data_IF_439257930803
#
_entry.id   IF_439257930803
#
_cell.length_a   1.000
_cell.length_b   1.000
_cell.length_c   1.000
_cell.angle_alpha   90.00
_cell.angle_beta   90.00
_cell.angle_gamma   90.00
#
_symmetry.space_group_name_H-M   'P 1'
#
loop_
_entity.id
_entity.type
_entity.pdbx_description
1 polymer ?
#
# COMPACT_ATOMS: atom_id res chain seq x y z
N UNK A 1 -15.73 14.64 -47.20
CA UNK A 1 -15.62 14.55 -45.25
C UNK A 1 -14.59 14.59 -44.84
N UNK A 2 -14.73 15.06 -43.35
CA UNK A 2 -13.55 15.74 -42.70
C UNK A 2 -13.04 13.97 -41.94
N UNK A 3 -11.91 13.79 -42.66
CA UNK A 3 -11.42 12.59 -41.69
C UNK A 3 -11.05 12.99 -40.32
N UNK A 4 -11.81 12.57 -39.52
CA UNK A 4 -11.41 12.53 -37.93
C UNK A 4 -10.71 11.32 -37.78
N UNK A 5 -9.48 12.06 -37.74
CA UNK A 5 -8.40 11.21 -37.07
C UNK A 5 -8.43 10.91 -35.40
N UNK A 6 -8.76 10.12 -34.85
CA UNK A 6 -8.94 10.17 -33.68
C UNK A 6 -7.32 9.66 -32.78
N UNK A 7 -7.27 10.71 -32.03
CA UNK A 7 -5.93 11.23 -31.37
C UNK A 7 -5.67 9.57 -29.88
N UNK A 8 -4.52 8.85 -30.09
CA UNK A 8 -4.42 8.15 -28.79
C UNK A 8 -4.58 9.03 -27.79
N UNK A 9 -4.65 7.99 -26.59
CA UNK A 9 -5.02 8.43 -25.15
C UNK A 9 -3.28 8.96 -24.77
N UNK A 10 -3.33 10.05 -23.80
CA UNK A 10 -2.23 10.72 -23.36
C UNK A 10 -1.57 9.16 -22.30
N UNK A 11 -0.54 9.00 -22.31
CA UNK A 11 0.40 8.38 -21.55
C UNK A 11 -0.01 8.19 -20.30
N UNK A 12 -0.27 6.66 -20.11
CA UNK A 12 -0.31 6.45 -18.67
C UNK A 12 0.53 7.16 -17.65
N UNK A 13 -0.28 7.33 -16.48
CA UNK A 13 0.54 7.71 -15.42
C UNK A 13 1.18 6.47 -14.40
N UNK A 14 0.74 5.25 -14.81
CA UNK A 14 0.85 4.41 -13.72
C UNK A 14 0.50 4.25 -12.31
N UNK A 15 -0.67 5.15 -12.45
CA UNK A 15 -1.45 5.37 -11.22
C UNK A 15 -2.64 4.58 -10.98
N UNK A 16 -2.80 3.40 -9.89
CA UNK A 16 -4.23 2.71 -9.83
C UNK A 16 -5.17 3.72 -9.75
N UNK A 17 -5.63 4.71 -9.31
CA UNK A 17 -6.44 5.28 -9.31
C UNK A 17 -6.82 6.18 -10.48
N UNK A 18 -6.06 6.43 -11.29
CA UNK A 18 -6.04 6.78 -12.74
C UNK A 18 -6.40 5.69 -14.19
N UNK A 19 -6.42 4.53 -13.29
CA UNK A 19 -6.80 3.69 -14.44
C UNK A 19 -8.30 3.35 -15.14
N UNK A 20 -9.05 3.48 -14.21
CA UNK A 20 -10.32 3.30 -14.06
C UNK A 20 -11.01 4.41 -15.42
N UNK A 21 -9.96 5.93 -15.46
CA UNK A 21 -10.57 6.91 -16.01
C UNK A 21 -9.62 7.03 -17.48
N UNK A 22 -8.26 6.01 -17.08
CA UNK A 22 -7.50 5.93 -18.74
C UNK A 22 -8.08 4.88 -19.37
N UNK A 23 -7.84 3.66 -19.19
CA UNK A 23 -8.62 2.62 -19.68
C UNK A 23 -10.08 2.69 -20.61
N UNK A 24 -10.97 3.24 -19.77
CA UNK A 24 -12.65 4.10 -20.16
C UNK A 24 -12.51 4.49 -21.73
N UNK A 25 -10.57 5.73 -21.63
CA UNK A 25 -10.66 6.48 -22.56
C UNK A 25 -9.81 5.89 -23.66
N UNK A 26 -9.16 4.76 -23.69
CA UNK A 26 -8.13 3.94 -24.33
C UNK A 26 -9.23 2.93 -25.15
N UNK A 27 -10.40 2.66 -24.46
CA UNK A 27 -11.57 1.91 -25.11
C UNK A 27 -12.30 2.49 -26.23
N UNK A 28 -12.67 4.20 -25.88
CA UNK A 28 -13.12 5.24 -26.85
C UNK A 28 -12.24 5.06 -28.37
N UNK A 29 -10.97 4.79 -27.70
CA UNK A 29 -10.04 5.07 -28.78
C UNK A 29 -10.21 4.12 -29.70
N UNK A 30 -10.01 2.79 -28.82
CA UNK A 30 -9.92 2.07 -29.90
C UNK A 30 -11.25 1.27 -30.57
N UNK A 31 -12.47 1.84 -30.07
CA UNK A 31 -13.94 1.56 -30.90
C UNK A 31 -13.90 2.69 -31.98
N UNK A 32 -13.47 4.27 -31.68
CA UNK A 32 -13.57 5.18 -32.92
C UNK A 32 -12.36 5.49 -33.90
N UNK A 33 -10.93 4.93 -33.76
CA UNK A 33 -9.81 4.61 -34.62
C UNK A 33 -10.21 3.12 -35.28
N UNK A 34 -11.53 2.41 -35.21
CA UNK A 34 -11.87 1.16 -35.90
C UNK A 34 -10.65 -0.05 -35.41
N UNK A 35 -9.64 0.42 -34.41
CA UNK A 35 -8.78 -0.55 -34.18
C UNK A 35 -9.14 -1.87 -33.37
N UNK A 36 -10.36 -1.90 -32.69
CA UNK A 36 -11.39 -3.29 -32.48
C UNK A 36 -11.23 -4.06 -33.62
N UNK A 37 -11.19 -3.79 -34.88
CA UNK A 37 -10.96 -4.29 -35.94
C UNK A 37 -9.54 -5.36 -36.50
N UNK A 38 -8.45 -4.76 -35.69
CA UNK A 38 -7.17 -5.20 -36.30
C UNK A 38 -7.45 -6.39 -35.78
N UNK A 39 -6.15 -7.09 -35.72
CA UNK A 39 -5.45 -8.21 -34.74
C UNK A 39 -5.45 -7.94 -33.37
N UNK A 40 -5.83 -9.40 -32.92
CA UNK A 40 -5.49 -9.11 -31.20
C UNK A 40 -4.21 -8.66 -31.10
N UNK A 41 -3.34 -9.03 -31.95
CA UNK A 41 -1.82 -8.28 -30.97
C UNK A 41 -1.70 -7.10 -31.60
N UNK A 42 -2.25 -6.53 -32.64
CA UNK A 42 -2.02 -5.12 -32.73
C UNK A 42 -2.60 -4.38 -32.12
N UNK A 43 -3.92 -4.73 -30.87
CA UNK A 43 -4.22 -4.12 -30.10
C UNK A 43 -3.55 -4.25 -29.17
N UNK A 44 -3.25 -5.08 -28.61
CA UNK A 44 -1.98 -5.32 -27.23
C UNK A 44 -1.14 -4.30 -27.56
N UNK A 45 -0.10 -4.64 -28.88
CA UNK A 45 1.09 -3.64 -29.12
C UNK A 45 -0.25 -2.12 -28.95
N UNK A 46 -0.74 -1.64 -29.58
CA UNK A 46 -1.09 -0.77 -29.43
C UNK A 46 -1.77 0.06 -27.68
N UNK A 47 -2.23 -0.89 -27.15
CA UNK A 47 -2.24 -0.50 -26.06
C UNK A 47 -0.77 -0.17 -25.08
N UNK A 48 0.43 -1.36 -25.25
CA UNK A 48 1.36 -1.27 -24.55
C UNK A 48 1.75 -0.02 -24.77
N UNK A 49 1.97 0.89 -26.30
CA UNK A 49 2.69 1.65 -26.91
C UNK A 49 1.78 2.70 -25.99
N UNK A 50 0.39 2.87 -26.18
CA UNK A 50 -0.14 3.81 -25.82
C UNK A 50 0.14 3.95 -23.79
N UNK A 51 0.26 3.10 -23.39
CA UNK A 51 0.89 2.79 -22.35
C UNK A 51 2.20 3.70 -21.48
N UNK A 52 2.99 3.36 -22.44
CA UNK A 52 4.41 3.54 -22.41
C UNK A 52 4.92 2.41 -21.69
N UNK A 53 6.46 2.59 -21.19
CA UNK A 53 7.88 1.74 -21.39
C UNK A 53 7.39 0.91 -20.39
N UNK A 54 6.67 1.48 -19.28
CA UNK A 54 6.68 0.94 -17.89
C UNK A 54 5.11 -0.27 -18.01
N UNK A 55 4.76 -0.45 -19.14
CA UNK A 55 3.97 -1.27 -19.16
C UNK A 55 4.43 -2.59 -20.21
N UNK A 56 5.32 -2.60 -20.74
CA UNK A 56 6.25 -3.59 -21.02
C UNK A 56 6.82 -4.51 -19.74
N UNK A 57 7.42 -3.66 -18.77
CA UNK A 57 8.03 -3.91 -17.54
C UNK A 57 7.01 -4.64 -16.88
N UNK A 58 5.64 -4.60 -16.50
CA UNK A 58 4.25 -4.86 -15.95
C UNK A 58 4.12 -6.31 -16.84
N UNK A 59 3.70 -6.03 -17.87
CA UNK A 59 3.44 -7.42 -18.91
C UNK A 59 5.02 -8.97 -18.78
N UNK A 60 5.92 -8.45 -18.78
CA UNK A 60 7.29 -9.27 -17.92
C UNK A 60 7.13 -9.79 -16.83
N UNK A 61 6.73 -8.55 -16.07
CA UNK A 61 6.29 -9.23 -14.24
C UNK A 61 5.24 -10.31 -13.97
N UNK A 62 4.28 -9.82 -14.33
CA UNK A 62 3.05 -10.83 -14.22
C UNK A 62 2.66 -12.24 -15.30
N UNK A 63 4.31 -12.34 -15.74
CA UNK A 63 4.70 -13.92 -16.28
C UNK A 63 3.74 -14.85 -17.12
N UNK A 64 2.60 -13.68 -18.23
CA UNK A 64 2.22 -14.11 -19.23
C UNK A 64 2.52 -15.04 -20.41
N UNK A 65 1.97 -15.79 -20.76
CA UNK A 65 2.21 -16.74 -21.36
C UNK A 65 2.15 -16.14 -23.24
N UNK A 66 3.24 -16.62 -24.17
CA UNK A 66 3.30 -15.65 -24.87
C UNK A 66 2.49 -16.08 -26.26
N UNK A 67 1.23 -17.10 -25.86
CA UNK A 67 0.31 -17.38 -26.72
C UNK A 67 -0.89 -16.02 -26.55
N UNK A 68 -0.97 -16.30 -24.77
CA UNK A 68 -2.31 -15.21 -24.13
C UNK A 68 -1.81 -14.01 -23.89
N UNK A 69 -0.31 -13.09 -24.00
CA UNK A 69 0.10 -11.97 -24.56
C UNK A 69 -0.10 -11.12 -25.56
N UNK A 70 -1.11 -12.01 -26.92
CA UNK A 70 -1.71 -11.95 -28.21
C UNK A 70 -3.24 -11.11 -27.70
N UNK A 71 -3.60 -11.64 -26.83
CA UNK A 71 -4.89 -11.53 -27.06
C UNK A 71 -5.14 -10.27 -25.98
N UNK A 72 -6.24 -9.55 -26.14
CA UNK A 72 -6.24 -8.16 -25.73
C UNK A 72 -7.36 -8.22 -24.77
N UNK A 73 -8.09 -9.70 -24.71
CA UNK A 73 -8.81 -9.59 -23.50
C UNK A 73 -8.20 -9.90 -22.34
N UNK A 74 -7.37 -11.08 -22.28
CA UNK A 74 -6.49 -11.80 -21.64
C UNK A 74 -5.50 -10.30 -20.78
N UNK A 75 -4.77 -9.80 -21.91
CA UNK A 75 -3.79 -8.67 -21.49
C UNK A 75 -4.59 -7.49 -20.38
N UNK A 76 -5.92 -7.18 -20.86
CA UNK A 76 -6.44 -5.97 -20.38
C UNK A 76 -6.99 -6.66 -19.04
N UNK A 77 -7.89 -7.61 -18.52
CA UNK A 77 -8.31 -8.41 -17.42
C UNK A 77 -6.67 -8.18 -16.62
N UNK A 78 -5.25 -8.65 -16.70
CA UNK A 78 -4.51 -8.30 -16.46
C UNK A 78 -4.01 -7.83 -15.84
N UNK A 79 -3.91 -6.44 -16.55
CA UNK A 79 -3.77 -4.75 -16.08
C UNK A 79 -4.84 -4.34 -15.17
N UNK A 80 -6.49 -4.98 -15.49
CA UNK A 80 -7.43 -4.63 -15.15
C UNK A 80 -6.98 -5.26 -13.06
N UNK A 81 -6.76 -6.35 -13.19
CA UNK A 81 -6.34 -7.14 -11.85
C UNK A 81 -5.29 -6.51 -11.18
N UNK A 82 -3.79 -6.21 -11.98
CA UNK A 82 -2.97 -5.56 -11.15
C UNK A 82 -3.55 -3.87 -10.49
N UNK A 83 -4.20 -3.15 -11.32
CA UNK A 83 -4.58 -1.87 -11.16
C UNK A 83 -5.46 -1.89 -9.60
N UNK A 84 -6.44 -2.47 -9.96
CA UNK A 84 -7.74 -2.92 -9.29
C UNK A 84 -6.80 -3.63 -7.81
N UNK A 85 -6.54 -4.41 -8.25
CA UNK A 85 -5.24 -5.03 -6.44
C UNK A 85 -4.34 -3.82 -6.07
N UNK A 86 -3.80 -3.30 -6.60
CA UNK A 86 -2.70 -2.14 -6.27
C UNK A 86 -4.03 -0.67 -5.51
N UNK A 87 -4.70 -0.80 -6.49
CA UNK A 87 -5.63 0.23 -5.61
C UNK A 87 -6.14 0.32 -4.40
N UNK A 88 -6.56 -1.39 -4.02
CA UNK A 88 -7.24 -1.84 -2.98
C UNK A 88 -6.11 -2.20 -1.95
N UNK A 89 -5.28 -2.66 -2.22
CA UNK A 89 -4.08 -2.77 -1.54
C UNK A 89 -3.54 -1.33 -0.96
N UNK A 90 -3.25 -0.22 -1.43
CA UNK A 90 -3.20 0.78 -1.23
C UNK A 90 -4.46 1.36 -0.41
N UNK A 91 -5.28 1.29 -0.50
CA UNK A 91 -6.57 2.04 0.02
C UNK A 91 -6.58 1.14 1.61
N UNK A 92 -6.40 -0.07 1.45
CA UNK A 92 -6.71 -0.96 3.02
C UNK A 92 -4.79 -0.73 3.03
N UNK A 93 -3.83 -0.68 2.48
CA UNK A 93 -2.71 -0.62 3.62
C UNK A 93 -2.49 1.57 3.64
N UNK A 94 -3.86 1.88 3.73
CA UNK A 94 -4.46 3.42 4.51
C UNK A 94 -5.15 3.26 5.27
N UNK A 95 -5.27 1.71 5.57
CA UNK A 95 -5.53 2.19 7.52
C UNK A 95 -5.18 2.90 7.91
N UNK A 96 -5.98 3.87 8.12
CA UNK A 96 -4.77 5.19 8.98
C UNK A 96 -5.36 5.37 10.15
N UNK A 97 -6.43 5.79 10.45
CA UNK A 97 -6.59 5.76 12.27
C UNK A 97 -6.85 4.10 12.84
N UNK A 98 -7.46 3.55 12.15
CA UNK A 98 -8.11 1.74 12.32
C UNK A 98 -6.70 0.82 12.60
N UNK A 99 -5.47 1.29 11.74
CA UNK A 99 -4.07 0.47 11.97
C UNK A 99 -3.74 1.06 13.52
N UNK A 100 -3.74 2.70 13.28
CA UNK A 100 -3.63 3.45 14.51
C UNK A 100 -3.76 2.44 15.80
N UNK A 101 -5.73 2.86 15.95
CA UNK A 101 -6.03 2.28 17.12
C UNK A 101 -5.76 0.76 17.21
N UNK A 102 -5.75 0.25 16.24
CA UNK A 102 -5.15 -1.50 16.53
C UNK A 102 -3.93 -1.75 16.96
N UNK A 103 -2.90 -1.22 16.37
CA UNK A 103 -1.57 -1.02 16.89
C UNK A 103 -1.46 -0.20 18.54
N UNK A 104 -2.28 0.60 18.59
CA UNK A 104 -2.27 1.32 19.87
C UNK A 104 -2.74 0.36 21.22
N UNK A 105 -4.01 -0.36 20.84
CA UNK A 105 -4.45 -1.06 21.48
C UNK A 105 -3.71 -2.35 22.15
N UNK A 106 -2.96 -3.60 20.75
CA UNK A 106 -1.88 -3.94 20.89
C UNK A 106 -0.89 -3.96 22.09
N UNK A 107 -0.51 -2.28 21.49
CA UNK A 107 0.78 -1.83 22.40
C UNK A 107 0.13 -1.95 24.36
N UNK A 108 -1.39 -1.52 24.69
CA UNK A 108 -1.63 -0.76 25.59
C UNK A 108 -1.87 -2.25 26.25
N UNK A 109 -2.39 -3.39 25.69
CA UNK A 109 -2.42 -4.62 26.29
C UNK A 109 -1.53 -5.92 26.69
N UNK A 110 -0.17 -5.46 25.29
CA UNK A 110 0.88 -5.96 25.46
C UNK A 110 2.03 -5.46 26.69
N UNK A 111 2.12 -4.20 27.25
CA UNK A 111 2.38 -3.53 28.29
C UNK A 111 2.55 -4.27 29.12
N UNK A 112 4.13 -4.91 29.73
CA UNK A 112 4.57 -6.16 30.72
C UNK A 112 3.96 -5.20 32.33
N UNK A 113 3.95 -3.55 32.17
CA UNK A 113 3.73 -3.34 33.67
C UNK A 113 2.26 -2.63 33.97
N UNK A 114 1.21 -3.49 34.50
CA UNK A 114 -0.32 -3.49 34.76
C UNK A 114 -0.75 -2.22 35.15
N UNK A 115 -0.19 -1.53 35.77
CA UNK A 115 -0.52 -0.60 36.28
C UNK A 115 -0.70 0.65 35.39
N UNK A 116 0.60 0.59 34.44
CA UNK A 116 1.00 1.44 33.14
C UNK A 116 -0.11 1.37 32.41
N UNK A 117 -0.79 -0.25 31.98
CA UNK A 117 -1.78 -0.61 30.74
C UNK A 117 -2.96 0.11 31.22
N UNK A 118 -3.38 -0.76 32.48
CA UNK A 118 -4.83 -0.01 33.05
C UNK A 118 -4.78 1.48 33.40
N UNK A 119 -3.60 2.17 33.18
CA UNK A 119 -4.28 3.95 33.21
C UNK A 119 -4.30 4.09 31.60
N UNK A 120 -3.61 3.94 31.00
CA UNK A 120 -3.65 3.75 29.50
C UNK A 120 -5.17 3.24 28.65
N UNK A 121 -5.65 2.42 29.26
CA UNK A 121 -6.65 1.70 29.09
C UNK A 121 -8.03 2.62 29.28
N UNK A 122 -7.89 3.50 30.17
CA UNK A 122 -8.61 4.85 30.81
C UNK A 122 -8.60 5.85 30.11
N UNK A 123 -7.55 6.09 29.72
CA UNK A 123 -7.70 7.31 28.81
C UNK A 123 -8.32 7.54 27.64
N UNK A 124 -9.49 8.31 27.53
CA UNK A 124 -10.35 8.44 26.07
C UNK A 124 -9.96 8.93 24.87
N UNK A 125 -8.42 9.60 24.82
CA UNK A 125 -8.01 10.37 24.08
C UNK A 125 -6.46 10.19 23.47
N UNK A 126 -6.61 8.43 23.77
CA UNK A 126 -5.05 8.28 23.48
C UNK A 126 -4.66 7.80 22.04
N UNK A 127 -3.59 8.20 21.44
CA UNK A 127 -3.04 8.49 20.49
C UNK A 127 -2.18 7.08 20.42
N UNK A 128 -1.67 6.69 19.11
CA UNK A 128 -0.72 5.79 19.15
C UNK A 128 0.93 6.30 19.60
N UNK A 129 0.98 7.61 19.41
CA UNK A 129 2.53 8.28 19.43
C UNK A 129 2.08 8.10 20.89
N UNK A 130 1.04 8.80 21.99
CA UNK A 130 1.46 8.59 23.53
C UNK A 130 1.43 7.32 23.56
N UNK A 131 1.07 6.68 23.32
CA UNK A 131 1.24 5.51 23.97
C UNK A 131 2.32 4.58 23.69
N UNK A 132 3.01 4.64 22.36
CA UNK A 132 4.63 4.57 22.55
C UNK A 132 5.81 5.30 23.65
N UNK A 133 5.45 6.74 23.39
CA UNK A 133 6.15 7.45 24.47
C UNK A 133 5.93 7.31 25.58
N UNK A 134 4.84 6.81 26.32
CA UNK A 134 4.22 6.18 27.88
C UNK A 134 5.35 4.72 27.73
N UNK A 135 4.95 4.30 26.95
CA UNK A 135 5.78 2.62 26.99
C UNK A 135 7.33 2.97 26.96
N UNK A 136 8.16 3.39 26.52
CA UNK A 136 9.20 4.20 25.95
C UNK A 136 9.90 5.01 27.64
N UNK A 137 9.45 5.75 27.53
CA UNK A 137 9.36 6.73 29.22
C UNK A 137 9.50 5.78 30.45
N UNK A 138 8.60 4.93 30.77
CA UNK A 138 8.36 4.11 31.97
C UNK A 138 9.64 3.50 31.72
N UNK A 139 10.00 2.12 30.21
CA UNK A 139 11.06 1.61 30.27
C UNK A 139 12.71 2.20 31.03
N UNK A 140 12.65 3.85 30.70
CA UNK A 140 13.60 4.67 31.06
C UNK A 140 13.73 4.61 32.23
N UNK A 141 12.81 4.88 32.71
CA UNK A 141 12.53 5.23 34.05
C UNK A 141 12.68 3.76 34.89
N UNK A 142 12.17 2.54 34.43
CA UNK A 142 12.10 1.29 35.22
C UNK A 142 14.13 0.88 35.01
N UNK A 143 14.89 1.26 33.93
CA UNK A 143 16.12 0.92 33.71
C UNK A 143 17.39 2.11 34.91
N UNK A 144 16.59 3.21 35.04
CA UNK A 144 17.31 3.64 36.47
C UNK A 144 17.16 3.82 37.69
N UNK A 145 15.53 3.06 37.63
CA UNK A 145 15.31 2.62 39.41
C UNK A 145 16.07 1.55 39.72
N UNK A 146 15.98 0.50 38.50
CA UNK A 146 17.03 -0.62 38.64
C UNK A 146 18.37 -0.67 39.38
N UNK A 147 19.41 0.21 38.60
CA UNK A 147 20.74 0.66 39.21
C UNK A 147 20.36 1.52 40.28
N UNK A 148 20.06 2.58 40.41
CA UNK A 148 19.64 2.31 42.08
C UNK A 148 19.18 1.61 43.15
N UNK A 149 18.74 0.97 43.04
CA UNK A 149 18.32 -0.20 43.71
C UNK A 149 19.50 -1.81 43.71
N UNK A 150 19.95 -1.96 42.64
CA UNK A 150 21.31 -2.61 42.97
C UNK A 150 22.82 -2.15 43.52
N UNK A 151 23.12 -0.74 43.29
CA UNK A 151 23.63 -0.05 44.08
C UNK A 151 23.21 0.32 45.27
N UNK A 152 22.04 0.32 45.52
CA UNK A 152 21.60 0.32 47.35
C UNK A 152 21.77 -0.85 48.27
N UNK A 153 21.38 -1.88 47.37
CA UNK A 153 21.62 -2.86 47.71
C UNK A 153 23.22 -3.90 47.72
N UNK A 154 24.17 -3.75 46.99
CA UNK A 154 25.88 -3.85 46.74
C UNK A 154 26.29 -2.83 48.38
N UNK A 155 25.92 -2.05 48.70
CA UNK A 155 26.36 -1.19 49.94
C UNK A 155 25.79 -1.98 50.95
N UNK A 156 24.45 -2.50 51.17
CA UNK A 156 24.11 -2.98 52.76
C UNK A 156 24.49 -4.40 52.75
N UNK A 157 25.37 -4.88 51.97
CA UNK A 157 25.85 -6.11 51.13
C UNK A 157 27.20 -6.10 52.17
N UNK A 158 27.65 -4.99 52.04
CA UNK A 158 29.15 -4.64 52.54
C UNK A 158 29.76 -4.19 53.90
N UNK A 159 28.46 -4.24 54.55
CA UNK A 159 28.96 -3.56 56.19
C UNK A 159 27.91 -4.77 56.93
N UNK A 160 27.72 -5.92 56.74
CA UNK A 160 27.36 -7.30 57.09
C UNK A 160 28.39 -8.18 57.26
#
# INVERSE_FOLDING_TARGET
>A
MASFQVQPPEKFTFKPEDWLKWSRRFERFRMASGLENESEESQVNTLIYSMGSEADDIVQSLGIAEGDQKKYNVVKKKFEDFFIIKRNVVEHCNFGVLCEELIRDRIVVGIRDKALSEKLQLEADLTLEKAVNFARQKETVRKSKGFFETTANSKSTMWA
#
